data_IF_798194884151
#
_entry.id   IF_798194884151
#
_cell.length_a   1.000
_cell.length_b   1.000
_cell.length_c   1.000
_cell.angle_alpha   90.00
_cell.angle_beta   90.00
_cell.angle_gamma   90.00
#
_symmetry.space_group_name_H-M   'P 1'
#
loop_
_entity.id
_entity.type
_entity.pdbx_description
1 polymer ?
#
# COMPACT_ATOMS: atom_id res chain seq x y z
N UNK A 1 -18.11 4.28 28.21
CA UNK A 1 -16.45 3.63 27.82
C UNK A 1 -17.29 2.73 26.61
N UNK A 2 -17.46 2.44 25.94
CA UNK A 2 -17.21 1.68 24.65
C UNK A 2 -16.35 0.43 24.83
N UNK A 3 -16.43 -0.47 24.86
CA UNK A 3 -15.20 -1.49 24.91
C UNK A 3 -14.76 -1.28 22.95
N UNK A 4 -13.36 -1.03 23.16
CA UNK A 4 -13.31 -1.26 21.54
C UNK A 4 -13.31 -2.90 21.00
N UNK A 5 -14.69 -3.33 19.88
CA UNK A 5 -14.81 -4.40 19.64
C UNK A 5 -13.58 -5.22 19.29
N UNK A 6 -12.63 -4.29 18.43
CA UNK A 6 -11.32 -5.14 18.43
C UNK A 6 -10.33 -5.78 18.71
N UNK A 7 -10.60 -5.91 20.49
CA UNK A 7 -9.44 -6.13 21.80
C UNK A 7 -10.74 -7.76 22.34
N UNK A 8 -11.58 -8.07 21.92
CA UNK A 8 -12.17 -8.76 22.76
C UNK A 8 -11.46 -10.53 21.85
N UNK A 9 -10.94 -11.53 22.85
CA UNK A 9 -10.68 -12.64 22.77
C UNK A 9 -10.78 -13.70 21.37
N UNK A 10 -12.35 -12.84 21.11
CA UNK A 10 -12.97 -13.73 19.46
C UNK A 10 -12.21 -13.32 18.48
N UNK A 11 -11.54 -12.23 18.94
CA UNK A 11 -10.42 -11.70 17.25
C UNK A 11 -9.29 -12.27 17.02
N UNK A 12 -8.54 -13.21 18.53
CA UNK A 12 -7.42 -13.23 18.54
C UNK A 12 -7.06 -14.35 17.49
N UNK A 13 -7.64 -15.42 16.74
CA UNK A 13 -7.77 -15.89 15.65
C UNK A 13 -7.74 -15.24 14.69
N UNK A 14 -8.48 -14.22 14.15
CA UNK A 14 -8.61 -13.30 12.52
C UNK A 14 -7.78 -12.83 12.91
N UNK A 15 -6.75 -11.64 13.83
CA UNK A 15 -5.34 -11.71 13.59
C UNK A 15 -4.13 -12.49 13.31
N UNK A 16 -4.13 -13.50 14.11
CA UNK A 16 -3.10 -14.61 14.39
C UNK A 16 -3.41 -14.87 12.56
N UNK A 17 -4.11 -15.04 11.67
CA UNK A 17 -4.47 -15.60 10.36
C UNK A 17 -4.03 -14.68 9.64
N UNK A 18 -4.23 -13.35 9.82
CA UNK A 18 -3.84 -12.04 9.14
C UNK A 18 -2.58 -12.24 9.29
N UNK A 19 -1.87 -11.34 10.40
CA UNK A 19 -0.53 -11.78 10.77
C UNK A 19 0.45 -12.52 9.52
N UNK A 20 0.04 -14.33 9.82
CA UNK A 20 0.42 -14.83 8.97
C UNK A 20 0.24 -14.53 7.37
N UNK A 21 -0.67 -14.10 6.77
CA UNK A 21 -0.66 -14.05 5.82
C UNK A 21 0.16 -13.06 5.10
N UNK A 22 0.18 -12.05 6.01
CA UNK A 22 1.24 -10.66 5.78
C UNK A 22 2.20 -10.63 6.17
N UNK A 23 2.78 -12.00 7.00
CA UNK A 23 4.42 -11.69 7.63
C UNK A 23 5.14 -11.57 6.01
N UNK A 24 6.49 -10.75 6.43
CA UNK A 24 7.18 -10.31 5.23
C UNK A 24 6.66 -9.81 4.28
N UNK A 25 5.46 -9.09 4.13
CA UNK A 25 4.28 -8.31 3.14
C UNK A 25 5.40 -7.15 3.35
N UNK A 26 4.94 -6.20 2.19
CA UNK A 26 5.81 -4.93 1.86
C UNK A 26 5.49 -3.92 3.15
N UNK A 27 3.94 -4.35 3.00
CA UNK A 27 2.81 -3.43 4.57
C UNK A 27 4.24 -3.60 5.32
N UNK A 28 3.87 -5.01 5.84
CA UNK A 28 4.64 -5.17 7.30
C UNK A 28 6.05 -4.64 7.55
N UNK A 29 6.94 -5.07 6.62
CA UNK A 29 8.49 -4.56 6.58
C UNK A 29 8.69 -3.34 6.94
N UNK A 30 7.57 -2.25 5.64
CA UNK A 30 8.00 -0.83 5.56
C UNK A 30 7.35 -0.15 7.29
N UNK A 31 6.10 -0.77 7.67
CA UNK A 31 5.80 -0.46 9.44
C UNK A 31 6.33 -0.77 10.19
N UNK A 32 7.39 -2.00 9.92
CA UNK A 32 7.85 -2.57 11.07
C UNK A 32 7.43 -3.80 11.84
N UNK A 33 6.19 -4.04 11.28
CA UNK A 33 5.22 -5.25 11.92
C UNK A 33 4.07 -5.23 11.25
N UNK A 34 3.47 -6.85 11.29
CA UNK A 34 2.88 -7.29 11.00
C UNK A 34 1.32 -6.96 11.32
N UNK A 35 1.69 -6.64 12.98
CA UNK A 35 0.95 -6.51 13.69
C UNK A 35 -0.26 -5.11 13.63
N UNK A 36 0.63 -4.28 13.11
CA UNK A 36 -0.07 -2.81 12.31
C UNK A 36 -0.68 -3.34 11.88
N UNK A 37 -0.58 -3.62 10.50
CA UNK A 37 -1.11 -4.32 9.40
C UNK A 37 -2.02 -4.96 9.30
N UNK A 38 -2.31 -6.17 10.12
CA UNK A 38 -3.55 -6.94 10.70
C UNK A 38 -4.55 -6.19 11.56
N UNK A 39 -4.36 -5.12 12.39
CA UNK A 39 -4.94 -3.88 12.97
C UNK A 39 -5.82 -3.30 12.12
N UNK A 40 -4.68 -3.13 10.89
CA UNK A 40 -5.66 -1.91 10.21
C UNK A 40 -6.60 -3.17 9.23
N UNK A 41 -6.24 -4.00 8.76
CA UNK A 41 -7.08 -4.93 7.82
C UNK A 41 -8.08 -5.47 8.69
N UNK A 42 -8.01 -5.91 9.84
CA UNK A 42 -9.16 -6.18 10.16
C UNK A 42 -10.18 -5.37 10.68
N UNK A 43 -10.04 -3.85 11.10
CA UNK A 43 -10.90 -3.24 11.15
C UNK A 43 -11.43 -2.87 10.00
N UNK A 44 -11.07 -2.55 8.81
CA UNK A 44 -11.49 -2.42 7.57
C UNK A 44 -12.62 -3.72 7.17
N UNK A 45 -11.99 -4.95 7.48
CA UNK A 45 -13.02 -6.36 7.14
C UNK A 45 -13.82 -6.30 8.28
N UNK A 46 -13.75 -5.82 9.40
CA UNK A 46 -14.92 -5.84 10.39
C UNK A 46 -16.22 -4.76 9.94
N UNK A 47 -15.65 -3.65 9.65
CA UNK A 47 -16.49 -2.61 9.25
C UNK A 47 -17.16 -3.01 7.65
N UNK A 48 -16.66 -3.64 7.07
CA UNK A 48 -16.94 -4.70 5.98
C UNK A 48 -17.98 -5.41 5.97
N UNK A 49 -18.32 -6.32 7.01
CA UNK A 49 -19.06 -7.27 7.52
C UNK A 49 -20.14 -6.64 8.07
N UNK A 50 -19.99 -5.70 8.68
CA UNK A 50 -21.36 -5.33 9.63
C UNK A 50 -22.04 -4.44 8.80
N UNK A 51 -21.26 -4.09 7.59
CA UNK A 51 -22.19 -3.20 6.19
C UNK A 51 -22.74 -4.28 5.01
N UNK A 52 -22.28 -5.74 5.15
CA UNK A 52 -22.37 -6.43 4.62
C UNK A 52 -24.54 -6.96 4.90
N UNK A 53 -25.27 -6.65 3.53
CA UNK A 53 -26.52 -6.42 3.76
C UNK A 53 -27.35 -7.69 4.38
N UNK A 54 -27.73 -7.57 5.65
CA UNK A 54 -28.48 -9.01 6.34
C UNK A 54 -29.87 -9.28 5.30
N UNK A 55 -30.18 -8.59 4.64
CA UNK A 55 -31.80 -8.53 4.24
C UNK A 55 -32.55 -9.82 3.47
N UNK A 56 -31.47 -10.82 3.35
CA UNK A 56 -31.49 -11.64 2.41
C UNK A 56 -30.95 -13.42 3.13
N UNK A 57 -29.97 -13.14 3.64
CA UNK A 57 -29.66 -14.62 4.66
C UNK A 57 -28.99 -14.00 6.14
N UNK A 58 -28.58 -14.79 6.61
CA UNK A 58 -27.79 -14.74 8.27
C UNK A 58 -26.19 -14.82 7.54
N UNK A 59 -25.95 -13.32 7.57
CA UNK A 59 -24.40 -13.07 8.17
C UNK A 59 -23.65 -14.04 8.62
N UNK A 60 -22.51 -14.85 7.55
CA UNK A 60 -21.63 -15.57 8.18
C UNK A 60 -20.88 -14.58 9.42
N UNK A 61 -20.55 -15.30 10.27
CA UNK A 61 -19.35 -15.22 11.57
C UNK A 61 -18.28 -14.10 11.32
N UNK A 62 -17.91 -13.33 11.62
CA UNK A 62 -16.90 -12.46 11.40
C UNK A 62 -15.57 -13.51 10.56
N UNK A 63 -15.30 -14.24 11.37
CA UNK A 63 -13.82 -15.37 11.15
C UNK A 63 -14.35 -15.93 10.00
N UNK A 64 -15.61 -16.39 9.42
CA UNK A 64 -15.63 -17.56 7.86
C UNK A 64 -15.84 -16.39 7.15
N UNK A 65 -16.23 -14.86 7.82
CA UNK A 65 -16.31 -13.96 6.36
C UNK A 65 -15.00 -13.79 6.10
N UNK A 66 -13.98 -13.51 6.83
CA UNK A 66 -12.66 -12.96 6.56
C UNK A 66 -11.66 -14.34 5.77
N UNK A 67 -11.79 -15.56 6.35
CA UNK A 67 -11.23 -16.46 5.53
C UNK A 67 -12.26 -16.88 3.94
N UNK A 68 -13.27 -16.65 3.81
CA UNK A 68 -13.81 -16.73 2.66
C UNK A 68 -13.37 -15.74 2.01
N UNK A 69 -13.11 -14.82 2.32
CA UNK A 69 -12.27 -13.31 1.24
C UNK A 69 -11.23 -13.63 1.11
N UNK A 70 -10.45 -14.11 1.87
CA UNK A 70 -9.21 -14.32 1.46
C UNK A 70 -8.50 -15.71 0.89
N UNK A 71 -9.57 -16.56 1.42
CA UNK A 71 -9.76 -18.21 0.35
C UNK A 71 -10.75 -18.05 -0.83
N UNK A 72 -11.64 -16.94 -1.18
CA UNK A 72 -12.34 -16.83 -2.09
C UNK A 72 -12.14 -17.91 -3.18
N UNK A 73 -12.67 -18.91 -3.87
CA UNK A 73 -12.39 -19.67 -4.51
C UNK A 73 -10.59 -20.12 -5.01
N UNK A 74 -9.96 -19.97 -3.98
CA UNK A 74 -8.73 -21.10 -3.93
C UNK A 74 -7.44 -20.96 -4.10
N UNK A 75 -7.30 -19.78 -5.19
CA UNK A 75 -6.31 -19.48 -5.56
C UNK A 75 -6.46 -17.72 -6.53
N UNK A 76 -5.65 -17.12 -6.74
CA UNK A 76 -5.07 -15.92 -7.51
C UNK A 76 -5.85 -16.77 -9.23
N UNK A 77 -6.36 -16.27 -10.22
CA UNK A 77 -6.75 -16.42 -11.27
C UNK A 77 -6.06 -17.25 -12.10
N UNK A 78 -5.74 -18.57 -12.88
CA UNK A 78 -5.15 -18.82 -14.01
C UNK A 78 -4.49 -17.27 -14.90
N UNK A 79 -3.38 -16.83 -15.00
CA UNK A 79 -3.22 -15.64 -16.10
C UNK A 79 -3.94 -14.28 -15.42
N UNK A 80 -3.46 -14.18 -13.83
CA UNK A 80 -3.74 -12.62 -12.95
C UNK A 80 -3.63 -11.34 -13.25
N UNK A 81 -2.04 -11.81 -13.86
CA UNK A 81 -1.31 -10.95 -15.18
C UNK A 81 -2.39 -9.56 -15.94
N UNK A 82 -2.60 -10.95 -16.37
CA UNK A 82 -3.65 -10.38 -17.40
C UNK A 82 -4.81 -9.19 -17.30
N UNK A 83 -4.95 -9.14 -15.83
CA UNK A 83 -5.74 -8.27 -15.68
C UNK A 83 -5.20 -7.47 -14.72
N UNK A 84 -3.94 -6.98 -14.50
CA UNK A 84 -3.76 -5.95 -13.89
C UNK A 84 -3.23 -6.55 -12.05
N UNK A 85 -3.35 -7.84 -12.06
CA UNK A 85 -3.15 -8.62 -10.67
C UNK A 85 -1.20 -8.93 -10.72
N UNK A 86 -0.41 -8.56 -9.86
CA UNK A 86 0.69 -8.64 -9.89
C UNK A 86 1.20 -10.08 -9.02
N UNK A 87 1.83 -10.58 -9.56
CA UNK A 87 2.64 -12.12 -9.02
C UNK A 87 2.89 -11.22 -7.52
N UNK A 88 3.04 -12.64 -6.33
CA UNK A 88 3.27 -12.16 -4.94
C UNK A 88 2.08 -11.66 -4.12
N UNK A 89 0.97 -10.93 -5.29
CA UNK A 89 -0.12 -10.30 -4.63
C UNK A 89 -1.05 -10.98 -3.28
N UNK A 90 -1.18 -10.47 -2.05
CA UNK A 90 -2.18 -11.17 -1.20
C UNK A 90 -3.69 -10.23 -1.19
N UNK A 91 -4.13 -11.09 -2.30
CA UNK A 91 -5.39 -10.87 -2.51
C UNK A 91 -6.51 -10.74 -1.51
N UNK A 92 -7.60 -10.64 -1.90
CA UNK A 92 -8.98 -10.91 -1.11
C UNK A 92 -10.52 -10.29 -2.19
N UNK A 93 -10.84 -11.01 -2.01
CA UNK A 93 -12.32 -11.30 -2.62
C UNK A 93 -13.00 -9.71 -2.33
N UNK A 94 -13.43 -9.14 -3.47
CA UNK A 94 -13.92 -7.63 -3.14
C UNK A 94 -15.69 -7.74 -3.18
N UNK A 95 -16.42 -8.23 -2.35
CA UNK A 95 -17.69 -8.99 -2.49
C UNK A 95 -18.65 -7.22 -2.59
N UNK A 96 -19.10 -7.53 -2.69
CA UNK A 96 -20.33 -5.94 -3.34
C UNK A 96 -20.74 -5.29 -2.94
N UNK A 97 -20.93 -6.27 -1.40
CA UNK A 97 -21.59 -5.18 0.11
C UNK A 97 -20.68 -4.72 0.63
N UNK A 98 -19.04 -4.92 0.49
CA UNK A 98 -18.23 -4.48 0.85
C UNK A 98 -17.84 -3.09 0.97
N UNK A 99 -18.29 -2.57 0.15
CA UNK A 99 -18.28 -0.82 -0.13
C UNK A 99 -16.83 -0.58 -0.55
N UNK A 100 -15.91 -1.38 -1.46
CA UNK A 100 -14.78 -1.03 -1.83
C UNK A 100 -15.17 0.21 -2.54
N UNK A 101 -13.87 0.84 -2.93
CA UNK A 101 -14.21 2.22 -3.89
C UNK A 101 -13.73 1.59 -5.52
N UNK A 102 -14.27 1.43 -6.52
CA UNK A 102 -14.08 1.05 -7.76
C UNK A 102 -12.72 1.21 -8.25
N UNK A 103 -12.18 2.46 -7.76
CA UNK A 103 -10.68 2.52 -8.40
C UNK A 103 -9.62 1.41 -8.04
N UNK A 104 -9.75 0.68 -6.25
CA UNK A 104 -8.94 -0.04 -5.74
C UNK A 104 -9.57 -1.63 -6.62
N UNK A 105 -10.57 -1.99 -6.98
CA UNK A 105 -11.23 -3.13 -7.54
C UNK A 105 -10.08 -3.41 -9.20
N UNK A 106 -10.15 -4.64 -9.14
CA UNK A 106 -8.99 -5.35 -9.92
C UNK A 106 -10.32 -6.35 -10.73
N UNK A 107 -10.80 -6.23 -11.89
CA UNK A 107 -11.96 -7.06 -12.10
C UNK A 107 -11.09 -8.31 -13.13
N UNK A 108 -11.50 -9.06 -12.92
CA UNK A 108 -10.72 -10.77 -13.45
C UNK A 108 -11.68 -11.74 -14.30
N UNK A 109 -11.27 -12.29 -15.24
CA UNK A 109 -12.72 -12.99 -15.83
C UNK A 109 -11.74 -14.53 -15.54
N UNK A 110 -12.83 -15.46 -15.42
CA UNK A 110 -12.45 -17.12 -14.95
C UNK A 110 -13.12 -17.09 -16.50
N UNK A 111 -12.49 -17.56 -17.58
CA UNK A 111 -12.43 -18.72 -19.09
C UNK A 111 -13.19 -19.47 -18.60
N UNK A 112 -13.26 -20.61 -18.00
CA UNK A 112 -13.43 -22.16 -17.88
C UNK A 112 -14.76 -22.64 -17.16
N UNK A 113 -15.60 -21.09 -16.48
CA UNK A 113 -16.54 -20.72 -15.95
C UNK A 113 -18.05 -20.38 -16.25
N UNK A 114 -19.10 -20.68 -16.15
CA UNK A 114 -20.31 -19.88 -16.84
C UNK A 114 -20.44 -18.23 -16.82
N UNK A 115 -20.98 -17.78 -17.87
CA UNK A 115 -20.80 -16.30 -17.65
C UNK A 115 -21.49 -15.47 -16.67
N UNK A 116 -22.41 -16.47 -15.92
CA UNK A 116 -23.29 -15.46 -14.77
C UNK A 116 -21.93 -15.43 -13.67
N UNK A 117 -21.07 -15.84 -13.44
CA UNK A 117 -20.12 -16.14 -12.34
C UNK A 117 -18.87 -15.89 -13.13
N UNK A 118 -18.31 -15.73 -14.37
CA UNK A 118 -17.47 -15.64 -14.62
C UNK A 118 -16.14 -14.30 -13.61
N UNK A 119 -16.70 -13.46 -13.74
CA UNK A 119 -16.16 -11.90 -13.30
C UNK A 119 -16.18 -12.29 -12.02
N UNK A 120 -14.83 -11.79 -11.54
CA UNK A 120 -14.57 -11.79 -10.18
C UNK A 120 -14.01 -10.37 -9.51
N UNK A 121 -14.30 -10.13 -8.27
CA UNK A 121 -13.86 -8.84 -8.05
C UNK A 121 -12.65 -8.74 -6.95
N UNK A 122 -11.40 -8.22 -6.73
CA UNK A 122 -10.33 -8.22 -6.25
C UNK A 122 -9.74 -7.06 -6.17
N UNK A 123 -9.14 -7.18 -4.19
CA UNK A 123 -8.47 -6.12 -3.93
C UNK A 123 -7.05 -6.34 -3.60
N UNK A 124 -6.12 -5.87 -3.83
CA UNK A 124 -4.57 -5.98 -3.62
C UNK A 124 -4.24 -5.50 -2.10
N UNK A 125 -4.52 -6.42 -1.25
CA UNK A 125 -4.35 -6.31 0.20
C UNK A 125 -3.11 -5.63 0.27
N UNK A 126 -2.17 -6.58 0.04
CA UNK A 126 -0.47 -6.15 0.38
C UNK A 126 -0.05 -7.18 -1.14
N UNK A 127 1.65 -6.92 -0.86
CA UNK A 127 2.65 -7.42 -1.98
C UNK A 127 3.67 -8.37 -1.04
N UNK A 128 3.82 -9.77 -0.73
CA UNK A 128 5.03 -10.62 -0.34
C UNK A 128 6.35 -10.19 -0.95
N UNK A 129 7.04 -9.60 -0.13
CA UNK A 129 8.63 -9.25 -0.83
C UNK A 129 9.22 -10.66 -0.83
N UNK A 130 9.72 -10.86 -2.47
CA UNK A 130 10.42 -11.84 -2.10
C UNK A 130 11.84 -11.85 -1.31
N UNK A 131 12.49 -10.44 -1.31
CA UNK A 131 13.47 -9.92 -0.79
C UNK A 131 13.73 -9.28 0.58
N UNK A 132 12.72 -9.77 1.51
CA UNK A 132 12.44 -8.60 2.58
C UNK A 132 13.66 -7.40 3.38
N UNK A 133 14.92 -7.89 2.62
CA UNK A 133 15.90 -7.09 3.21
C UNK A 133 15.96 -5.91 2.36
N UNK A 134 15.19 -5.93 1.12
CA UNK A 134 15.19 -4.77 0.05
C UNK A 134 14.16 -3.57 0.44
N UNK A 135 13.53 -4.14 1.11
CA UNK A 135 12.20 -3.14 1.29
C UNK A 135 13.04 -1.75 2.61
N UNK A 136 12.47 -0.49 1.88
CA UNK A 136 12.91 0.32 2.80
C UNK A 136 11.61 0.64 3.98
N UNK A 137 12.44 0.12 5.16
CA UNK A 137 11.78 0.25 6.42
C UNK A 137 11.42 2.15 6.54
N UNK A 138 10.27 2.10 7.07
CA UNK A 138 9.63 3.53 7.21
C UNK A 138 9.35 4.19 8.51
N UNK A 139 11.01 4.61 8.83
CA UNK A 139 11.69 4.98 10.22
C UNK A 139 11.08 6.29 10.86
N UNK A 140 9.88 6.54 10.60
CA UNK A 140 9.17 8.06 11.51
C UNK A 140 8.42 7.83 12.98
N UNK A 141 9.05 8.41 13.71
CA UNK A 141 8.52 8.64 15.10
C UNK A 141 7.58 8.92 15.43
N UNK A 142 6.68 9.49 14.38
CA UNK A 142 5.04 10.29 14.41
C UNK A 142 4.25 9.07 13.92
N UNK A 143 4.47 8.14 13.64
CA UNK A 143 3.84 7.26 13.24
C UNK A 143 2.45 7.22 14.21
N UNK A 144 1.21 7.15 13.84
CA UNK A 144 0.41 6.97 15.21
C UNK A 144 0.30 5.75 15.81
N UNK A 145 0.92 4.98 15.38
CA UNK A 145 1.07 3.17 16.16
C UNK A 145 2.01 3.74 17.31
N UNK A 146 2.55 3.84 17.26
CA UNK A 146 3.94 3.95 17.96
C UNK A 146 3.57 4.15 19.59
N UNK A 147 2.49 5.16 20.18
CA UNK A 147 1.81 5.56 21.36
C UNK A 147 0.65 5.44 21.51
N UNK A 148 0.29 4.88 22.24
CA UNK A 148 -0.85 4.21 22.42
C UNK A 148 -1.76 5.68 23.57
N UNK A 149 -3.02 5.73 22.58
CA UNK A 149 -4.01 6.70 23.43
C UNK A 149 -5.08 7.00 22.46
N UNK A 150 -6.05 7.56 22.96
CA UNK A 150 -7.58 8.03 22.21
C UNK A 150 -7.57 8.64 20.27
N UNK A 151 -6.35 9.47 20.53
CA UNK A 151 -5.92 9.71 18.99
C UNK A 151 -5.39 9.23 18.02
N UNK A 152 -5.26 7.80 18.75
CA UNK A 152 -4.52 6.72 17.35
C UNK A 152 -6.27 6.02 17.09
N UNK A 153 -6.69 5.87 18.33
CA UNK A 153 -7.82 4.89 17.38
C UNK A 153 -8.92 5.41 16.69
N UNK A 154 -9.03 6.66 16.84
CA UNK A 154 -9.81 7.70 15.90
C UNK A 154 -9.20 8.11 14.52
N UNK A 155 -8.11 8.00 14.49
CA UNK A 155 -6.88 7.80 13.17
C UNK A 155 -7.40 6.57 12.09
N UNK A 156 -7.05 5.21 13.24
CA UNK A 156 -7.01 4.59 12.97
C UNK A 156 -8.64 3.67 12.46
N UNK A 157 -9.76 4.52 12.91
CA UNK A 157 -11.10 4.35 12.08
C UNK A 157 -10.95 5.18 10.89
N UNK A 158 -10.98 5.95 10.70
CA UNK A 158 -10.53 7.30 10.02
C UNK A 158 -10.13 6.78 8.69
N UNK A 159 -8.79 5.77 8.83
CA UNK A 159 -7.74 5.31 7.74
C UNK A 159 -8.35 4.51 7.08
N UNK A 160 -8.39 4.95 5.43
CA UNK A 160 -8.26 3.50 4.53
C UNK A 160 -7.00 2.77 4.76
N UNK A 161 -6.94 1.26 4.73
CA UNK A 161 -6.24 0.30 4.90
C UNK A 161 -5.52 -0.08 3.89
N UNK A 162 -6.00 0.33 2.78
CA UNK A 162 -5.62 -0.09 1.10
C UNK A 162 -4.74 0.65 0.79
N UNK A 163 -3.26 0.05 0.43
CA UNK A 163 -2.59 0.81 -0.48
C UNK A 163 -2.85 1.01 -2.06
N UNK A 164 -2.31 1.71 -2.61
CA UNK A 164 -2.28 2.05 -3.65
C UNK A 164 -1.14 1.16 -4.57
N UNK A 165 -1.19 0.50 -5.17
CA UNK A 165 0.07 -0.20 -5.93
C UNK A 165 0.22 0.07 -7.41
N UNK A 166 1.27 0.79 -7.49
CA UNK A 166 1.95 1.25 -9.05
C UNK A 166 2.24 -0.18 -10.03
N UNK A 167 0.92 -1.13 -10.21
CA UNK A 167 1.37 -2.13 -10.80
C UNK A 167 1.58 -1.45 -12.42
N UNK A 168 2.94 -2.15 -13.19
CA UNK A 168 3.16 -1.96 -14.47
C UNK A 168 2.02 -3.06 -15.45
N UNK A 169 2.28 -2.43 -16.99
CA UNK A 169 1.65 -2.84 -17.91
C UNK A 169 2.62 -4.46 -18.25
N UNK A 170 3.24 -4.68 -17.81
CA UNK A 170 3.93 -6.35 -17.50
C UNK A 170 3.39 -7.08 -16.56
N UNK A 171 2.28 -6.70 -15.80
CA UNK A 171 2.26 -7.21 -14.00
C UNK A 171 3.17 -7.25 -12.91
N UNK A 172 4.41 -6.55 -13.17
CA UNK A 172 5.30 -6.61 -12.11
C UNK A 172 5.03 -5.32 -11.36
N UNK A 173 5.68 -5.27 -9.85
CA UNK A 173 4.91 -4.18 -8.59
C UNK A 173 5.94 -3.15 -8.99
N UNK A 174 5.65 -1.71 -9.25
CA UNK A 174 6.71 -0.45 -8.84
C UNK A 174 7.18 0.25 -10.26
N UNK A 175 7.53 1.46 -9.98
CA UNK A 175 8.32 1.98 -11.02
C UNK A 175 9.70 2.62 -10.56
N UNK A 176 10.47 2.44 -11.23
CA UNK A 176 11.79 3.20 -10.75
C UNK A 176 12.00 4.79 -10.84
N UNK A 177 12.46 5.09 -9.90
CA UNK A 177 12.45 6.29 -9.56
C UNK A 177 13.15 7.31 -11.07
N UNK A 178 13.92 6.49 -11.35
CA UNK A 178 14.81 7.07 -12.71
C UNK A 178 14.46 7.09 -14.08
N UNK A 179 13.57 6.18 -13.95
CA UNK A 179 12.66 6.14 -15.74
C UNK A 179 11.36 6.59 -15.41
N UNK A 180 10.82 7.03 -16.90
CA UNK A 180 9.95 7.39 -17.29
C UNK A 180 8.70 6.43 -16.86
N UNK A 181 7.74 6.80 -16.26
CA UNK A 181 6.56 6.11 -15.83
C UNK A 181 5.33 6.32 -16.47
N UNK A 182 5.16 7.02 -17.39
CA UNK A 182 4.02 7.00 -18.46
C UNK A 182 3.53 5.72 -19.17
N UNK A 183 4.89 4.96 -19.59
CA UNK A 183 4.90 3.78 -20.54
C UNK A 183 5.03 2.93 -19.29
N UNK A 184 4.91 2.78 -18.11
CA UNK A 184 4.76 1.71 -17.52
C UNK A 184 3.10 1.32 -16.94
N UNK A 185 3.28 2.06 -16.56
CA UNK A 185 1.64 2.28 -15.97
C UNK A 185 0.22 2.48 -16.61
N UNK A 186 -0.24 1.17 -17.00
CA UNK A 186 -2.04 1.89 -17.17
C UNK A 186 -2.56 3.30 -17.50
N UNK A 187 -2.12 3.73 -18.80
CA UNK A 187 -2.61 5.38 -18.73
C UNK A 187 -3.77 5.35 -18.46
N UNK A 188 -5.35 4.35 -18.27
CA UNK A 188 -6.63 4.20 -17.80
C UNK A 188 -6.68 4.09 -16.28
N UNK A 189 -5.90 3.96 -15.56
CA UNK A 189 -6.30 3.69 -14.22
C UNK A 189 -6.54 4.75 -13.13
N UNK A 190 -7.75 5.13 -13.11
CA UNK A 190 -7.99 6.07 -11.62
C UNK A 190 -7.80 5.57 -10.63
N UNK A 191 -7.58 7.13 -9.63
CA UNK A 191 -7.75 6.77 -8.11
C UNK A 191 -8.67 7.92 -7.97
N UNK A 192 -9.62 7.58 -7.14
CA UNK A 192 -10.48 8.57 -6.93
C UNK A 192 -10.88 8.40 -4.68
N UNK A 193 -10.19 7.98 -4.04
CA UNK A 193 -10.38 7.95 -3.13
C UNK A 193 -9.87 9.50 -2.55
N UNK A 194 -8.84 10.32 -2.87
CA UNK A 194 -8.71 11.45 -1.77
C UNK A 194 -9.49 12.53 -1.96
N UNK A 195 -10.17 12.50 -0.43
CA UNK A 195 -11.37 13.79 -0.36
C UNK A 195 -10.59 14.87 -0.46
N UNK A 196 -9.00 15.27 -0.54
CA UNK A 196 -8.34 16.42 -0.57
C UNK A 196 -7.26 16.30 -1.74
N UNK A 197 -7.53 17.57 -2.33
CA UNK A 197 -6.44 17.92 -3.59
C UNK A 197 -5.19 18.13 -3.21
N UNK A 198 -4.15 18.11 -1.88
CA UNK A 198 -3.56 18.35 -1.73
C UNK A 198 -2.85 17.21 -0.63
N UNK A 199 -1.93 16.44 -0.99
CA UNK A 199 -1.42 15.14 -0.16
C UNK A 199 -0.31 15.68 0.61
N UNK A 200 -0.31 15.41 1.77
CA UNK A 200 1.52 15.17 1.79
C UNK A 200 1.95 13.80 1.91
N UNK A 201 3.16 14.02 1.25
CA UNK A 201 4.05 12.69 0.66
C UNK A 201 4.95 12.81 2.36
N UNK A 202 5.31 11.97 3.10
CA UNK A 202 5.77 11.58 4.27
C UNK A 202 6.99 11.07 3.75
N UNK A 203 8.40 10.80 4.13
CA UNK A 203 9.15 10.18 3.78
C UNK A 203 10.29 10.24 4.73
N UNK A 204 10.68 8.51 5.53
CA UNK A 204 11.43 8.62 6.56
C UNK A 204 12.24 7.42 6.18
N UNK A 205 13.21 7.98 5.64
CA UNK A 205 14.55 6.93 5.45
C UNK A 205 15.45 6.51 6.77
N UNK A 206 15.82 5.41 6.74
CA UNK A 206 17.04 5.14 8.18
C UNK A 206 18.61 5.80 7.83
N UNK A 207 18.08 6.62 9.38
CA UNK A 207 19.30 7.48 9.43
C UNK A 207 19.51 9.10 8.61
N UNK A 208 18.29 9.69 8.28
CA UNK A 208 17.86 10.41 7.44
C UNK A 208 17.05 11.38 8.33
N UNK A 209 16.78 12.60 8.07
CA UNK A 209 15.81 13.48 8.63
C UNK A 209 14.60 13.50 7.94
N UNK A 210 13.90 13.23 8.64
CA UNK A 210 12.51 13.44 8.31
C UNK A 210 11.83 14.32 7.80
N UNK A 211 11.13 14.02 5.87
CA UNK A 211 10.67 14.63 5.33
C UNK A 211 9.00 14.71 4.93
N UNK A 212 8.40 16.12 5.15
CA UNK A 212 7.14 16.35 4.62
C UNK A 212 7.02 17.09 3.46
N UNK A 213 6.63 16.71 2.05
CA UNK A 213 6.50 17.66 1.27
C UNK A 213 4.50 17.11 0.76
N UNK A 214 3.81 18.63 0.91
CA UNK A 214 2.57 18.58 -0.13
C UNK A 214 2.61 18.39 -1.24
N UNK A 215 1.82 17.84 -1.99
CA UNK A 215 1.70 17.70 -3.26
C UNK A 215 0.35 17.98 -3.37
N UNK A 216 0.16 19.08 -4.86
CA UNK A 216 -0.75 18.85 -5.56
C UNK A 216 -1.49 17.45 -6.41
N UNK A 217 -2.66 16.97 -5.48
CA UNK A 217 -3.11 15.91 -6.94
C UNK A 217 -3.88 16.37 -7.83
N UNK A 218 -4.21 17.72 -7.79
CA UNK A 218 -5.21 18.11 -8.57
C UNK A 218 -4.72 18.73 -10.23
N UNK A 219 -5.06 18.14 -11.28
CA UNK A 219 -4.73 18.08 -12.80
C UNK A 219 -6.19 19.04 -13.32
N UNK A 220 -5.81 20.57 -13.72
CA UNK A 220 -6.80 21.36 -14.58
C UNK A 220 -6.93 20.78 -15.73
N UNK A 221 -8.40 20.04 -15.66
CA UNK A 221 -8.96 19.69 -17.41
C UNK A 221 -10.54 20.41 -17.54
N UNK A 222 -10.11 21.50 -18.47
CA UNK A 222 -11.38 22.07 -18.50
C UNK A 222 -12.54 21.31 -19.32
N UNK A 223 -12.40 19.94 -19.13
CA UNK A 223 -13.37 19.15 -20.23
C UNK A 223 -13.80 17.95 -19.16
N UNK A 224 -13.20 18.07 -17.97
CA UNK A 224 -14.23 16.73 -16.86
C UNK A 224 -14.67 17.58 -15.61
N UNK A 225 -15.31 17.28 -15.38
CA UNK A 225 -16.61 17.85 -14.41
C UNK A 225 -16.07 17.25 -12.95
N UNK A 226 -15.05 16.30 -13.04
CA UNK A 226 -14.83 15.41 -11.71
C UNK A 226 -13.39 15.89 -10.69
N UNK A 227 -13.59 16.63 -9.96
CA UNK A 227 -12.22 17.04 -9.35
C UNK A 227 -11.17 16.16 -8.94
N UNK A 228 -12.14 15.01 -8.22
CA UNK A 228 -11.59 14.10 -7.49
C UNK A 228 -10.71 12.94 -7.96
N UNK A 229 -10.79 12.61 -9.44
CA UNK A 229 -10.40 11.57 -10.02
C UNK A 229 -8.94 11.78 -10.40
N UNK A 230 -7.81 11.54 -10.33
CA UNK A 230 -6.51 11.41 -10.51
C UNK A 230 -5.99 9.94 -11.39
N UNK A 231 -5.06 9.83 -12.74
CA UNK A 231 -4.21 9.02 -13.31
C UNK A 231 -3.31 8.69 -11.99
N UNK A 232 -3.28 7.15 -11.94
CA UNK A 232 -1.93 6.56 -10.86
C UNK A 232 -1.05 6.73 -11.85
N UNK A 233 -0.93 7.21 -13.16
CA UNK A 233 0.67 7.33 -13.66
C UNK A 233 0.76 8.56 -12.71
N UNK A 234 0.02 9.76 -12.83
CA UNK A 234 0.24 11.09 -12.03
C UNK A 234 0.85 11.14 -10.74
N UNK A 235 -0.33 10.41 -10.16
CA UNK A 235 0.09 9.75 -8.54
C UNK A 235 1.72 9.40 -8.19
N UNK A 236 2.19 8.31 -8.97
CA UNK A 236 3.34 7.70 -8.92
C UNK A 236 4.61 8.86 -9.46
N UNK A 237 4.13 9.66 -10.66
CA UNK A 237 5.40 10.33 -10.60
C UNK A 237 5.39 11.40 -9.76
N UNK A 238 4.11 11.92 -9.12
CA UNK A 238 4.43 13.30 -7.92
C UNK A 238 5.24 12.55 -7.03
N UNK A 239 4.82 11.23 -6.52
CA UNK A 239 5.17 10.80 -5.35
C UNK A 239 6.77 10.39 -5.56
N UNK A 240 7.24 9.68 -6.62
CA UNK A 240 8.51 9.67 -6.87
C UNK A 240 9.44 10.64 -6.91
N UNK A 241 9.16 12.13 -8.02
CA UNK A 241 9.81 13.28 -7.32
C UNK A 241 9.72 13.85 -6.02
N UNK A 242 9.40 13.33 -5.49
CA UNK A 242 9.46 13.46 -3.96
C UNK A 242 10.97 12.71 -3.55
N UNK A 243 10.56 11.79 -3.85
CA UNK A 243 11.39 10.73 -3.14
C UNK A 243 12.94 11.17 -3.79
N UNK A 244 12.88 11.28 -5.29
CA UNK A 244 14.02 11.94 -5.58
C UNK A 244 14.78 13.44 -5.47
N UNK A 245 14.03 13.99 -4.76
CA UNK A 245 14.18 15.43 -4.39
C UNK A 245 14.65 15.03 -2.74
N UNK A 246 14.10 14.33 -2.03
CA UNK A 246 14.53 13.98 -0.80
C UNK A 246 15.99 13.04 -0.49
N UNK A 247 16.24 12.10 -1.69
CA UNK A 247 18.04 11.38 -1.58
C UNK A 247 18.81 12.70 -2.30
N UNK A 248 18.38 13.54 -2.87
CA UNK A 248 19.14 14.76 -3.61
C UNK A 248 19.73 15.67 -2.24
N UNK A 249 18.77 16.02 -1.56
CA UNK A 249 18.85 16.83 -0.07
C UNK A 249 19.61 15.73 0.68
N UNK A 250 18.79 14.53 0.76
CA UNK A 250 19.82 13.85 1.87
C UNK A 250 21.33 13.71 1.61
N UNK A 251 21.67 13.31 0.43
CA UNK A 251 22.84 13.28 -0.19
C UNK A 251 23.81 14.83 0.15
N UNK A 252 23.09 15.64 0.44
CA UNK A 252 23.92 17.41 0.47
C UNK A 252 24.29 17.40 2.31
N UNK A 253 22.95 17.00 2.51
CA UNK A 253 22.85 17.18 4.44
C UNK A 253 23.88 15.93 4.67
N UNK A 254 24.07 15.13 4.50
CA UNK A 254 24.01 13.74 5.52
C UNK A 254 22.95 13.12 6.33
N UNK A 255 23.61 12.08 6.65
CA UNK A 255 22.88 11.20 7.59
C UNK A 255 22.72 12.93 8.84
N UNK A 256 21.75 12.43 10.09
CA UNK A 256 21.35 13.20 11.15
C UNK A 256 22.67 12.74 11.98
N UNK A 257 23.41 13.99 12.21
CA UNK A 257 24.27 13.65 13.91
C UNK A 257 23.79 12.51 14.75
N UNK A 258 24.49 11.48 15.14
CA UNK A 258 24.04 10.80 16.43
C UNK A 258 22.95 9.26 15.62
N UNK A 259 22.73 9.62 14.32
CA UNK A 259 21.93 8.23 13.87
C UNK A 259 22.71 7.43 12.76
N UNK A 260 22.71 6.23 13.10
CA UNK A 260 23.29 5.21 11.97
C UNK A 260 22.55 4.94 10.84
N UNK A 261 22.79 5.10 9.26
CA UNK A 261 21.80 4.68 8.39
C UNK A 261 21.95 3.43 8.30
N UNK A 262 23.32 2.62 8.74
CA UNK A 262 23.69 1.28 8.40
C UNK A 262 23.54 0.80 6.94
N UNK A 263 22.76 -0.03 6.52
CA UNK A 263 23.20 -0.40 5.10
C UNK A 263 22.46 0.52 4.15
N UNK A 264 21.57 1.56 4.52
CA UNK A 264 20.52 2.33 4.17
C UNK A 264 21.04 3.76 3.84
N UNK A 265 22.68 3.76 3.27
CA UNK A 265 22.80 4.59 2.71
C UNK A 265 22.70 5.57 1.26
N UNK A 266 23.03 6.47 1.32
CA UNK A 266 22.29 7.26 -0.06
C UNK A 266 23.22 8.03 -0.57
N UNK A 267 23.35 7.97 -1.57
CA UNK A 267 24.23 8.51 -2.66
C UNK A 267 23.58 8.83 -3.52
N UNK A 268 23.79 10.28 -4.56
CA UNK A 268 23.92 10.80 -5.99
C UNK A 268 24.47 10.59 -6.63
N UNK A 269 24.62 10.58 -7.94
CA UNK A 269 26.15 10.53 -8.85
C UNK A 269 27.11 9.34 -8.99
N UNK A 270 27.21 9.47 -7.68
CA UNK A 270 28.64 7.84 -7.72
C UNK A 270 28.17 7.06 -7.01
N UNK A 271 28.26 5.55 -7.67
CA UNK A 271 28.15 4.75 -7.32
C UNK A 271 29.18 3.90 -6.85
N UNK A 272 29.48 4.45 -5.36
CA UNK A 272 30.52 3.57 -4.68
C UNK A 272 29.56 2.59 -4.18
N UNK A 273 30.50 1.21 -4.14
CA UNK A 273 29.74 0.33 -3.61
C UNK A 273 29.22 -0.02 -2.86
N UNK A 274 27.67 -0.52 -2.15
CA UNK A 274 27.14 -0.37 -0.93
C UNK A 274 26.41 0.70 -1.06
N UNK A 275 26.22 2.04 -1.80
CA UNK A 275 25.68 3.15 -1.85
C UNK A 275 24.42 2.94 -2.48
N UNK A 276 23.50 3.47 -1.79
CA UNK A 276 21.86 3.40 -2.95
C UNK A 276 21.95 4.94 -3.73
N UNK A 277 21.54 4.63 -4.65
CA UNK A 277 21.26 5.89 -5.65
C UNK A 277 19.59 5.50 -6.01
N UNK A 278 19.55 6.87 -6.48
CA UNK A 278 17.96 6.84 -7.35
C UNK A 278 17.71 5.81 -8.30
N UNK A 279 19.10 5.41 -8.93
CA UNK A 279 18.77 4.05 -9.99
C UNK A 279 18.25 2.68 -9.37
N UNK A 280 18.54 3.06 -8.17
CA UNK A 280 18.34 1.59 -7.36
C UNK A 280 17.15 1.42 -6.78
N UNK A 281 16.18 2.64 -6.66
CA UNK A 281 15.41 2.63 -5.83
C UNK A 281 13.95 2.51 -6.94
N UNK A 282 12.89 1.69 -6.11
CA UNK A 282 11.61 1.63 -6.68
C UNK A 282 10.42 1.70 -5.85
N UNK A 283 9.56 3.12 -6.75
CA UNK A 283 8.46 2.84 -6.00
C UNK A 283 7.16 1.96 -6.29
N UNK A 284 7.45 1.03 -5.34
CA UNK A 284 6.07 0.22 -4.71
C UNK A 284 5.00 0.54 -4.95
N UNK A 285 4.50 1.48 -4.02
CA UNK A 285 3.16 2.17 -4.18
C UNK A 285 2.97 3.10 -3.15
N UNK A 286 1.86 3.66 -2.63
CA UNK A 286 1.95 4.24 -1.62
C UNK A 286 0.98 4.06 -0.44
N UNK A 287 0.59 4.07 0.71
CA UNK A 287 -0.06 4.07 1.80
C UNK A 287 -0.36 5.28 2.17
N UNK A 288 -1.50 5.11 2.41
CA UNK A 288 -2.44 6.50 3.32
C UNK A 288 -1.56 5.94 4.83
N UNK A 289 -1.45 7.29 5.35
CA UNK A 289 -1.38 7.35 7.07
C UNK A 289 -2.19 8.74 7.70
N UNK A 290 -2.76 9.11 7.14
CA UNK A 290 -3.93 9.90 7.22
C UNK A 290 -4.91 10.33 5.84
N UNK A 291 -5.75 10.70 6.04
CA UNK A 291 -6.97 11.27 4.76
C UNK A 291 -6.20 12.56 3.95
N UNK A 292 -5.07 13.40 4.55
CA UNK A 292 -4.26 14.29 3.67
C UNK A 292 -2.89 13.98 3.75
N UNK A 293 -2.26 12.17 3.99
CA UNK A 293 -1.10 12.45 4.06
C UNK A 293 -0.70 10.50 3.59
N UNK A 294 0.54 10.59 2.53
CA UNK A 294 0.79 9.01 2.39
C UNK A 294 2.06 9.00 2.07
N UNK A 295 2.63 7.62 2.23
CA UNK A 295 4.13 7.24 2.86
C UNK A 295 4.12 6.39 1.47
N UNK A 296 5.48 6.86 1.06
CA UNK A 296 5.86 5.71 -0.17
C UNK A 296 6.18 4.16 0.11
N UNK A 297 5.82 3.67 -0.54
CA UNK A 297 6.09 1.80 -0.78
C UNK A 297 7.44 2.24 -1.27
N UNK A 298 8.93 1.70 -0.76
CA UNK A 298 10.00 1.81 -1.42
C UNK A 298 10.82 0.33 -1.10
N UNK A 299 10.68 0.06 -2.30
CA UNK A 299 12.54 -1.23 -2.45
C UNK A 299 13.47 -0.76 -2.97
N UNK A 300 14.81 -1.24 -2.53
CA UNK A 300 15.63 -1.52 -3.35
C UNK A 300 16.19 -2.61 -4.24
N UNK A 301 16.42 -1.89 -5.62
CA UNK A 301 16.01 -2.89 -6.81
C UNK A 301 17.12 -4.28 -6.64
N UNK A 302 16.22 -5.51 -6.94
CA UNK A 302 16.44 -7.23 -7.08
C UNK A 302 18.15 -6.84 -6.99
N UNK A 303 18.80 -7.83 -6.52
CA UNK A 303 20.63 -8.34 -6.75
C UNK A 303 21.10 -6.93 -6.71
N UNK A 304 20.68 -5.94 -5.72
CA UNK A 304 21.34 -4.86 -4.47
C UNK A 304 22.25 -5.52 -3.58
N UNK A 305 23.29 -4.91 -3.42
CA UNK A 305 24.90 -6.00 -2.89
C UNK A 305 24.74 -4.45 -1.96
N UNK A 306 24.16 -4.62 -0.61
CA UNK A 306 24.49 -3.80 0.55
C UNK A 306 26.41 -3.66 1.24
N UNK A 307 26.59 -2.52 1.34
CA UNK A 307 28.51 -2.76 1.87
C UNK A 307 28.14 -3.32 3.14
N UNK A 308 28.88 -4.39 3.33
CA UNK A 308 28.88 -4.79 4.60
C UNK A 308 29.88 -4.09 5.81
#
# INVERSE_FOLDING_TARGET
>A
MSVNPYHTADLAWARNFVQGLHQNSVLSLVLGSSDIVADRILRMMYRNWQHADSSALPLPDFNHYLVSAYQHRGRTPVNAERYGLPRDAILMFAYTEAGFDESDIVWSCDDDIPEAVRWRRWVIMDIRAPDPSLIVPFSDPCLPWYKGGFRREAMLEILDALPIWFVQTNGTVGVPLARDMGTLLPPQRLYSRSPTRVVAVKIAWPGYKYRKRPVSLWTWNPYKQDPTTIPIARLAHVVANCVRNFMIEATKTGPVPGSSPGHWRISIGSRAPGMITDHDVILLGVAYVSEGAVVPLLQVRPGFSFAR
#
